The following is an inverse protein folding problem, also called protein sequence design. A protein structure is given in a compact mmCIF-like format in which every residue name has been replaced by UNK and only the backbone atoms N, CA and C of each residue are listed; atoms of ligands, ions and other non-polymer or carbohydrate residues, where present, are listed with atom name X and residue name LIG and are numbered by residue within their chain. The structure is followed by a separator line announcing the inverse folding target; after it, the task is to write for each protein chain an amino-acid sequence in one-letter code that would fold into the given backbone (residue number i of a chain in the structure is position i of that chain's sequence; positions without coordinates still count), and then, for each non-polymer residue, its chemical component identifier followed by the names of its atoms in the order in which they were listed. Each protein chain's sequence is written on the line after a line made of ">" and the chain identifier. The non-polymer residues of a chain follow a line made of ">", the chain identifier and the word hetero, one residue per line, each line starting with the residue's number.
data_IF_869228962114
#
_entry.id   IF_869228962114
#
_cell.length_a   1.000
_cell.length_b   1.000
_cell.length_c   1.000
_cell.angle_alpha   90.00
_cell.angle_beta   90.00
_cell.angle_gamma   90.00
#
_symmetry.space_group_name_H-M   'P 1'
#
loop_
_entity.id
_entity.type
_entity.pdbx_description
1 polymer ?
#
# COMPACT_ATOMS: atom_id res chain seq x y z
N UNK A 1 -0.41 5.79 1.13
CA UNK A 1 0.78 5.05 -0.07
C UNK A 1 0.62 5.56 -1.21
N UNK A 2 2.15 6.05 -1.78
CA UNK A 2 1.86 6.57 -3.01
C UNK A 2 2.48 5.49 -3.86
N UNK A 3 1.57 5.12 -5.17
CA UNK A 3 1.48 4.54 -6.32
C UNK A 3 2.53 4.94 -7.29
N UNK A 4 2.99 5.92 -7.71
CA UNK A 4 3.87 6.78 -8.81
C UNK A 4 4.91 7.02 -8.09
N UNK A 5 6.32 7.31 -9.20
CA UNK A 5 7.18 7.81 -8.65
C UNK A 5 7.05 9.01 -9.17
N UNK A 6 7.43 10.34 -7.85
CA UNK A 6 7.17 11.54 -8.31
C UNK A 6 8.76 11.94 -8.09
N UNK A 7 9.90 11.83 -7.35
CA UNK A 7 10.83 12.15 -6.74
C UNK A 7 11.97 11.01 -6.03
N UNK A 8 12.28 10.74 -7.17
CA UNK A 8 13.04 9.05 -6.02
C UNK A 8 14.43 9.85 -5.02
N UNK A 9 14.97 10.79 -5.75
CA UNK A 9 15.94 11.47 -5.03
C UNK A 9 15.88 12.04 -3.76
N UNK A 10 14.25 12.38 -3.22
CA UNK A 10 14.07 12.84 -2.50
C UNK A 10 13.24 11.55 -1.92
N UNK A 11 12.85 11.14 -1.83
CA UNK A 11 11.80 9.55 -1.06
C UNK A 11 10.27 9.81 -1.48
N UNK A 12 9.99 10.91 -2.67
CA UNK A 12 8.77 10.13 -3.37
C UNK A 12 8.79 9.56 -3.84
N UNK A 13 8.90 7.98 -4.16
CA UNK A 13 8.87 7.12 -4.13
C UNK A 13 7.50 5.52 -4.30
N UNK A 14 6.88 5.20 -5.00
CA UNK A 14 6.10 4.25 -4.79
C UNK A 14 6.03 3.20 -4.21
N UNK A 15 5.24 3.06 -3.11
CA UNK A 15 5.73 2.59 -1.70
C UNK A 15 6.10 3.56 -0.55
N UNK A 16 6.02 4.64 -0.56
CA UNK A 16 6.29 5.93 0.03
C UNK A 16 5.33 5.85 0.67
N UNK A 17 5.09 5.78 2.10
CA UNK A 17 3.85 6.47 3.42
C UNK A 17 3.64 7.35 3.69
N UNK A 18 2.84 7.61 3.96
CA UNK A 18 2.27 8.81 4.52
C UNK A 18 0.67 9.59 4.96
N UNK A 19 0.61 10.42 5.66
CA UNK A 19 -0.69 10.86 6.15
C UNK A 19 -0.90 11.92 5.52
N UNK A 20 -2.65 11.52 5.04
CA UNK A 20 -3.21 13.00 4.04
C UNK A 20 -3.63 14.35 4.95
N UNK A 21 -3.20 15.59 5.23
CA UNK A 21 -3.24 16.47 5.92
C UNK A 21 -4.92 17.36 5.55
N UNK A 22 -5.26 17.88 4.02
CA UNK A 22 -5.93 18.69 3.38
C UNK A 22 -6.19 18.02 2.49
N UNK A 23 -7.38 18.55 1.91
CA UNK A 23 -7.59 18.09 0.43
C UNK A 23 -8.21 19.52 -0.30
N UNK A 24 -7.83 19.94 -1.35
CA UNK A 24 -7.99 21.30 -1.97
C UNK A 24 -8.96 20.88 -3.39
N UNK A 25 -9.77 22.02 -3.59
CA UNK A 25 -10.81 21.83 -3.74
C UNK A 25 -10.79 23.07 -5.38
N UNK A 26 -10.74 23.00 -6.44
CA UNK A 26 -11.44 24.52 -7.48
C UNK A 26 -12.21 25.32 -6.52
N UNK A 27 -11.71 26.61 -7.22
CA UNK A 27 -13.29 27.47 -6.84
C UNK A 27 -14.40 27.25 -7.34
N UNK A 28 -15.36 26.93 -6.52
CA UNK A 28 -16.90 26.75 -6.58
C UNK A 28 -16.99 25.29 -6.93
N UNK A 29 -16.51 24.31 -6.35
CA UNK A 29 -16.56 22.60 -6.35
C UNK A 29 -16.43 22.48 -5.19
N UNK A 30 -17.14 21.18 -4.73
CA UNK A 30 -17.07 20.85 -4.00
C UNK A 30 -17.33 19.03 -3.30
N UNK A 31 -17.29 18.92 -1.87
CA UNK A 31 -17.28 17.57 -1.79
C UNK A 31 -18.81 17.48 -1.77
N UNK A 32 -19.81 16.32 -1.89
CA UNK A 32 -19.04 14.82 -2.50
C UNK A 32 -19.18 14.63 -3.72
N UNK A 33 -19.81 15.75 -4.98
CA UNK A 33 -19.95 16.09 -6.17
C UNK A 33 -18.66 15.90 -7.23
N UNK A 34 -17.98 16.86 -6.38
CA UNK A 34 -16.95 17.53 -7.24
C UNK A 34 -15.46 16.33 -7.30
N UNK A 35 -14.67 15.95 -7.86
CA UNK A 35 -13.26 15.52 -7.28
C UNK A 35 -12.18 16.54 -7.44
N UNK A 36 -11.41 16.36 -5.83
CA UNK A 36 -10.52 17.54 -5.70
C UNK A 36 -9.64 17.63 -6.53
N UNK A 37 -8.61 18.77 -6.47
CA UNK A 37 -7.79 18.80 -7.78
C UNK A 37 -6.45 18.77 -7.06
N UNK A 38 -6.38 18.65 -5.89
CA UNK A 38 -4.97 18.70 -5.01
C UNK A 38 -5.16 17.91 -4.06
N UNK A 39 -4.29 16.83 -3.31
CA UNK A 39 -4.58 16.18 -1.93
C UNK A 39 -2.78 16.68 -1.04
N UNK A 40 -3.01 17.05 -0.56
CA UNK A 40 -1.90 17.58 0.62
C UNK A 40 -1.31 16.66 1.49
N UNK A 41 -0.34 15.80 1.40
CA UNK A 41 0.35 14.41 1.94
C UNK A 41 1.37 14.97 2.95
N UNK A 42 1.37 14.55 3.98
CA UNK A 42 3.02 14.50 4.62
C UNK A 42 3.49 13.21 4.51
N UNK A 43 4.96 12.70 3.63
CA UNK A 43 4.72 11.60 3.89
C UNK A 43 5.97 10.96 4.95
N UNK A 44 6.50 10.01 4.90
CA UNK A 44 7.24 9.61 6.66
C UNK A 44 8.57 9.59 6.52
N UNK A 45 9.18 9.72 5.29
CA UNK A 45 10.58 9.81 4.61
C UNK A 45 10.79 10.66 3.32
N UNK A 46 10.01 11.65 3.03
CA UNK A 46 10.16 12.96 2.50
C UNK A 46 11.69 13.82 2.55
N UNK A 47 12.12 13.89 1.91
CA UNK A 47 13.45 14.50 1.94
C UNK A 47 13.85 15.99 1.18
N UNK A 48 12.32 16.12 0.59
CA UNK A 48 12.11 17.68 -0.08
C UNK A 48 11.85 18.44 0.14
N UNK A 49 11.12 19.69 -0.57
CA UNK A 49 10.44 20.69 -0.20
C UNK A 49 9.32 20.52 0.15
N UNK A 50 8.80 21.15 0.86
CA UNK A 50 7.49 21.54 1.38
C UNK A 50 6.85 22.47 1.17
N UNK A 51 5.51 22.48 1.07
CA UNK A 51 4.58 23.59 0.91
C UNK A 51 4.30 24.64 1.73
N UNK A 52 3.83 24.11 3.10
CA UNK A 52 3.97 24.33 4.27
C UNK A 52 5.09 23.72 5.09
N UNK A 53 5.94 24.95 5.66
CA UNK A 53 7.30 24.54 6.58
C UNK A 53 6.12 23.95 8.14
N UNK A 54 4.60 24.27 8.67
CA UNK A 54 4.27 24.34 9.44
C UNK A 54 3.69 22.64 9.26
N UNK A 55 2.98 21.90 8.55
CA UNK A 55 2.60 20.90 8.16
C UNK A 55 3.02 20.00 7.08
N UNK A 56 4.67 20.48 7.21
CA UNK A 56 5.21 19.95 6.32
C UNK A 56 4.44 18.43 4.71
N UNK A 57 3.83 19.22 4.74
CA UNK A 57 2.80 18.98 3.48
C UNK A 57 3.44 18.81 2.04
N UNK A 58 3.29 17.84 1.22
CA UNK A 58 3.68 17.64 -0.22
C UNK A 58 2.32 17.76 -0.67
N UNK A 59 2.16 18.48 -1.98
CA UNK A 59 1.13 18.64 -3.24
C UNK A 59 1.01 17.61 -3.67
N UNK A 60 -0.05 15.95 -4.34
CA UNK A 60 -0.57 15.08 -4.74
C UNK A 60 -1.55 15.49 -5.61
N UNK A 61 -1.19 15.57 -6.99
CA UNK A 61 -2.23 16.08 -8.01
C UNK A 61 -2.52 14.80 -8.77
N UNK A 62 -3.58 15.16 -9.23
CA UNK A 62 -4.18 13.78 -10.05
C UNK A 62 -3.55 14.00 -11.35
N UNK A 63 -3.24 12.11 -11.84
CA UNK A 63 -2.50 12.01 -12.93
C UNK A 63 -3.26 11.27 -13.98
N UNK A 64 -3.20 11.75 -15.24
CA UNK A 64 -3.53 10.61 -16.10
C UNK A 64 -2.48 10.01 -16.89
N UNK A 65 -3.13 8.57 -17.15
CA UNK A 65 -2.66 7.73 -17.70
C UNK A 65 -3.24 7.12 -19.00
N UNK A 66 -2.14 7.00 -20.33
CA UNK A 66 -2.97 6.21 -21.33
C UNK A 66 -2.50 4.80 -21.57
N UNK A 67 -3.05 4.15 -21.65
CA UNK A 67 -2.57 3.12 -22.54
C UNK A 67 -3.43 2.29 -24.10
N UNK A 68 -2.70 1.61 -24.77
CA UNK A 68 -3.37 1.28 -26.16
C UNK A 68 -4.35 -0.50 -25.53
N UNK A 69 -5.40 -0.31 -25.51
CA UNK A 69 -6.22 -1.84 -25.18
C UNK A 69 -6.58 -2.37 -26.49
N UNK A 70 -6.71 -3.74 -26.54
CA UNK A 70 -7.54 -4.31 -27.79
C UNK A 70 -8.80 -3.65 -28.63
N UNK A 71 -9.32 -3.12 -26.97
CA UNK A 71 -10.75 -2.75 -27.86
C UNK A 71 -10.66 -1.19 -28.16
N UNK A 72 -8.98 -0.55 -28.14
CA UNK A 72 -8.83 0.77 -28.58
C UNK A 72 -8.03 2.06 -27.26
N UNK A 73 -7.71 2.84 -27.60
CA UNK A 73 -7.09 3.64 -26.22
C UNK A 73 -7.46 4.16 -25.22
N UNK A 74 -6.84 3.76 -24.37
CA UNK A 74 -8.28 4.08 -22.76
C UNK A 74 -7.22 4.82 -21.95
N UNK A 75 -7.62 6.02 -20.91
CA UNK A 75 -7.20 6.76 -20.72
C UNK A 75 -7.76 6.89 -18.69
N UNK A 76 -7.12 6.83 -17.62
CA UNK A 76 -7.32 6.64 -16.56
C UNK A 76 -6.98 8.08 -16.00
N UNK A 77 -7.80 8.92 -15.13
CA UNK A 77 -7.00 9.88 -14.52
C UNK A 77 -7.13 9.65 -13.01
N UNK A 78 -6.46 9.41 -12.25
CA UNK A 78 -6.78 9.00 -10.43
C UNK A 78 -5.86 9.75 -9.63
N UNK A 79 -5.81 9.88 -8.42
CA UNK A 79 -4.98 10.45 -7.19
C UNK A 79 -4.26 8.94 -7.76
N UNK A 80 -2.52 9.20 -7.51
CA UNK A 80 -1.62 7.87 -7.52
C UNK A 80 -1.36 7.61 -6.04
N UNK A 81 -2.21 7.43 -5.31
CA UNK A 81 -2.20 7.40 -3.63
C UNK A 81 -2.88 6.12 -3.56
N UNK A 82 -3.18 5.14 -2.36
CA UNK A 82 -4.12 4.35 -1.64
C UNK A 82 -3.95 4.12 -0.56
N UNK A 83 -4.97 4.09 -0.25
CA UNK A 83 -4.72 3.31 1.59
C UNK A 83 -3.88 2.45 1.96
N UNK A 84 -3.13 2.35 2.95
CA UNK A 84 -2.03 2.27 3.14
C UNK A 84 -1.84 1.58 4.96
N UNK A 85 -3.38 1.52 5.33
CA UNK A 85 -3.23 0.75 6.49
C UNK A 85 -2.92 -0.87 6.45
N UNK A 86 -3.73 -1.20 5.39
CA UNK A 86 -3.22 -2.69 5.03
C UNK A 86 -2.98 -3.26 3.64
N UNK A 87 -2.30 -3.92 3.27
CA UNK A 87 -1.93 -4.24 2.17
C UNK A 87 -2.17 -6.29 2.23
N UNK A 88 -2.90 -6.70 0.97
CA UNK A 88 -2.20 -8.04 1.09
C UNK A 88 -1.06 -8.48 0.54
N UNK A 89 -0.63 -9.77 1.31
CA UNK A 89 0.58 -9.94 0.87
C UNK A 89 0.90 -10.12 -0.78
N UNK A 90 -0.19 -10.63 -1.55
CA UNK A 90 0.07 -10.42 -2.89
C UNK A 90 0.41 -9.11 -3.88
N UNK A 91 0.02 -7.68 -2.91
CA UNK A 91 0.09 -6.87 -3.16
C UNK A 91 1.84 -5.80 -2.32
N UNK A 92 2.06 -6.20 -1.30
CA UNK A 92 3.58 -5.82 -0.52
C UNK A 92 4.37 -7.27 -1.57
N UNK A 93 4.49 -7.87 -2.45
CA UNK A 93 5.47 -7.97 -3.17
C UNK A 93 6.26 -7.55 -3.69
N UNK A 94 7.62 -7.30 -3.52
CA UNK A 94 8.69 -7.16 -3.84
C UNK A 94 8.71 -5.18 -3.66
N UNK A 95 8.18 -5.01 -2.34
CA UNK A 95 8.05 -3.81 -1.49
C UNK A 95 9.37 -3.75 -0.55
N UNK A 96 9.64 -2.40 0.13
CA UNK A 96 10.63 -2.73 1.44
C UNK A 96 10.11 -1.75 1.85
N UNK A 97 9.72 -2.01 3.11
CA UNK A 97 8.98 -1.46 4.26
C UNK A 97 9.51 -1.41 5.39
N UNK A 98 9.93 -0.25 6.14
CA UNK A 98 10.88 0.26 7.40
C UNK A 98 10.15 -0.63 8.71
N UNK A 99 8.47 -0.56 8.61
CA UNK A 99 7.68 -0.91 9.72
C UNK A 99 6.82 -1.87 9.07
N UNK A 100 6.11 -3.49 9.29
CA UNK A 100 5.43 -4.26 8.98
C UNK A 100 4.63 -4.90 10.13
N UNK A 101 3.42 -5.34 10.61
CA UNK A 101 2.41 -6.19 10.78
C UNK A 101 1.94 -7.26 10.29
N UNK A 102 2.39 -8.69 10.43
CA UNK A 102 2.15 -9.57 9.52
C UNK A 102 1.16 -10.79 10.25
N UNK A 103 -0.15 -11.24 9.85
CA UNK A 103 -0.99 -11.83 10.47
C UNK A 103 -0.60 -12.90 9.36
N UNK A 104 -0.31 -14.22 9.79
CA UNK A 104 0.00 -15.03 8.45
C UNK A 104 -0.89 -16.15 8.81
N UNK A 105 -2.07 -15.63 9.58
CA UNK A 105 -3.66 -16.88 9.97
C UNK A 105 -2.51 -18.43 10.44
N UNK A 106 -4.16 -18.99 10.06
CA UNK A 106 -4.04 -20.21 10.99
C UNK A 106 -3.11 -21.59 9.75
N UNK A 107 -3.76 -21.35 8.38
CA UNK A 107 -3.18 -22.34 7.25
C UNK A 107 -2.24 -21.87 6.20
N UNK A 108 -1.53 -22.03 5.49
CA UNK A 108 -0.81 -21.79 4.16
C UNK A 108 -2.04 -21.69 2.94
N UNK A 109 -2.77 -21.05 2.51
CA UNK A 109 -3.28 -21.37 1.47
C UNK A 109 -2.67 -21.91 0.03
N UNK A 110 -1.02 -21.00 0.16
CA UNK A 110 -0.38 -21.37 -1.06
C UNK A 110 1.67 -21.70 -0.36
N UNK A 111 2.17 -22.12 -0.84
CA UNK A 111 2.86 -22.15 -0.26
C UNK A 111 3.89 -21.07 -0.39
N UNK A 112 5.06 -20.76 0.69
CA UNK A 112 5.95 -19.73 1.04
C UNK A 112 5.27 -18.24 0.76
N UNK A 113 3.93 -18.57 0.93
CA UNK A 113 3.11 -16.97 1.57
C UNK A 113 3.45 -16.34 2.75
N UNK A 114 3.75 -17.20 3.45
CA UNK A 114 4.67 -16.39 4.47
C UNK A 114 6.03 -15.88 4.83
N UNK A 115 7.24 -16.44 3.62
CA UNK A 115 7.99 -15.61 3.13
C UNK A 115 7.80 -14.14 2.56
N UNK A 116 6.98 -14.51 1.48
CA UNK A 116 6.26 -13.63 0.76
C UNK A 116 5.96 -12.54 1.60
N UNK A 117 5.12 -12.52 3.21
CA UNK A 117 4.37 -11.72 3.67
C UNK A 117 5.94 -10.93 4.61
N UNK A 118 6.95 -11.80 5.15
CA UNK A 118 7.69 -11.01 5.89
C UNK A 118 8.77 -10.66 5.39
N UNK A 119 9.09 -10.99 3.92
CA UNK A 119 10.24 -10.51 3.12
C UNK A 119 10.42 -8.81 2.92
N UNK A 120 8.80 -8.51 2.94
CA UNK A 120 9.27 -6.71 2.54
C UNK A 120 9.75 -5.69 4.30
N UNK A 121 9.82 -6.65 5.11
CA UNK A 121 10.37 -6.07 6.18
C UNK A 121 11.83 -6.09 5.92
N UNK A 122 12.37 -4.27 6.15
CA UNK A 122 14.29 -4.18 6.46
C UNK A 122 14.75 -4.77 7.01
N UNK A 123 14.14 -4.70 8.79
CA UNK A 123 14.39 -5.42 9.91
C UNK A 123 13.73 -6.13 11.01
N UNK A 124 14.31 -7.01 11.49
CA UNK A 124 13.70 -7.74 12.53
C UNK A 124 13.01 -7.03 13.48
N UNK A 125 13.61 -5.71 13.92
CA UNK A 125 13.06 -4.62 14.89
C UNK A 125 11.75 -3.98 14.11
N UNK A 126 11.97 -3.85 13.16
CA UNK A 126 10.81 -3.39 12.10
C UNK A 126 9.11 -4.13 12.13
N UNK A 127 9.51 -5.70 12.23
CA UNK A 127 8.72 -6.61 12.16
C UNK A 127 7.77 -7.01 13.23
N UNK A 128 6.52 -7.06 13.17
CA UNK A 128 5.30 -7.61 14.62
C UNK A 128 4.84 -8.80 13.50
N UNK A 129 5.02 -9.73 14.12
CA UNK A 129 4.01 -11.11 13.56
C UNK A 129 3.07 -11.70 14.27
N UNK A 130 1.91 -11.29 14.41
CA UNK A 130 0.85 -11.75 15.01
C UNK A 130 1.16 -13.45 15.65
N UNK A 131 0.23 -13.33 16.59
CA UNK A 131 0.72 -14.69 17.17
C UNK A 131 0.14 -16.11 16.00
N UNK A 132 0.94 -16.98 16.68
CA UNK A 132 1.06 -18.27 15.56
C UNK A 132 1.11 -19.54 15.83
N UNK A 133 0.72 -20.70 15.55
CA UNK A 133 1.87 -22.06 16.14
C UNK A 133 3.10 -21.74 15.12
N UNK A 134 3.63 -22.30 15.86
CA UNK A 134 5.55 -22.54 15.05
C UNK A 134 5.13 -24.09 14.41
N UNK A 135 4.53 -25.14 14.71
CA UNK A 135 4.40 -26.47 14.07
C UNK A 135 4.06 -26.00 13.06
N UNK A 136 2.92 -25.21 12.19
CA UNK A 136 2.98 -24.89 10.79
C UNK A 136 4.42 -24.49 9.88
N UNK A 137 5.45 -23.59 10.97
CA UNK A 137 6.38 -23.31 10.03
C UNK A 137 6.76 -25.03 9.74
N UNK A 138 6.86 -25.86 10.45
CA UNK A 138 7.45 -27.34 10.15
C UNK A 138 7.14 -28.43 8.85
N UNK A 139 5.50 -28.11 8.67
CA UNK A 139 4.86 -28.78 7.25
C UNK A 139 4.73 -28.02 6.88
N UNK A 140 5.24 -27.52 5.39
CA UNK A 140 5.08 -27.54 4.37
C UNK A 140 4.22 -27.94 3.22
N UNK A 141 3.11 -28.63 4.13
CA UNK A 141 2.04 -29.40 3.60
C UNK A 141 0.94 -28.34 2.99
N UNK A 142 1.08 -28.61 1.16
CA UNK A 142 0.09 -27.96 0.82
C UNK A 142 -1.33 -28.58 1.22
N UNK A 143 -2.83 -28.03 1.32
CA UNK A 143 -4.09 -28.92 1.52
C UNK A 143 -4.46 -27.73 0.87
N UNK A 144 -4.94 -28.45 -0.20
CA UNK A 144 -6.45 -27.68 -1.26
C UNK A 144 -7.77 -27.18 -0.21
N UNK A 145 -7.65 -27.98 0.77
CA UNK A 145 -9.05 -27.43 1.55
C UNK A 145 -9.57 -25.82 2.05
N UNK A 146 -9.80 -25.26 0.90
CA UNK A 146 -9.91 -23.71 1.49
C UNK A 146 -11.57 -23.39 0.31
N UNK A 147 -12.07 -24.70 0.31
CA UNK A 147 -13.61 -24.52 -0.19
C UNK A 147 -14.83 -23.93 0.20
N UNK A 148 -14.46 -23.29 1.46
CA UNK A 148 -15.45 -22.55 1.94
C UNK A 148 -15.27 -21.24 2.17
N UNK A 149 -16.43 -20.89 1.31
CA UNK A 149 -16.04 -19.37 0.79
C UNK A 149 -16.76 -18.32 1.45
N UNK A 150 -16.02 -17.83 3.13
CA UNK A 150 -16.64 -17.00 4.18
C UNK A 150 -15.30 -16.79 5.00
N UNK A 151 -14.48 -17.32 4.66
CA UNK A 151 -13.38 -17.03 6.14
C UNK A 151 -12.39 -16.19 5.39
N UNK A 152 -11.78 -16.78 4.78
CA UNK A 152 -10.22 -16.58 3.49
C UNK A 152 -9.62 -15.35 3.62
N UNK A 153 -10.60 -14.77 3.20
CA UNK A 153 -10.43 -13.00 2.82
C UNK A 153 -9.88 -12.16 3.49
N UNK A 154 -10.33 -12.14 5.04
CA UNK A 154 -10.00 -11.58 6.18
C UNK A 154 -9.10 -11.67 6.75
N UNK A 155 -7.65 -12.47 6.34
CA UNK A 155 -6.85 -13.21 8.06
C UNK A 155 -5.37 -12.67 7.28
N UNK A 156 -4.84 -13.00 6.23
CA UNK A 156 -3.34 -12.87 5.32
C UNK A 156 -3.10 -11.22 4.82
N UNK A 157 -2.58 -10.54 5.60
CA UNK A 157 -2.45 -8.76 5.13
C UNK A 157 -1.26 -8.96 5.66
N UNK A 158 -0.66 -7.83 5.63
CA UNK A 158 0.49 -6.82 5.70
C UNK A 158 -0.10 -5.56 6.25
N UNK A 159 -0.16 -5.20 7.33
CA UNK A 159 -0.51 -3.76 7.85
C UNK A 159 0.66 -3.30 7.86
N UNK A 160 0.78 -1.70 8.32
CA UNK A 160 2.17 -1.06 8.24
C UNK A 160 1.89 -0.12 9.97
#
# INVERSE_FOLDING_TARGET
>A
MLRHNFWTEKGLVNGACGTEVDIIYEEGKSSPEDMPSILMCKFDNNRGPYLDDNFKTVPIPVISKSWNSITGKCVRCQFPIDQAYAVTIHKSQGMSLDKVRVNIGNFEFQLCITYVALSPARSLEGSLIDYFDYERLKCSKFSPAGVDGSSAFLGNGVAF
#
